data_IF_057793859711
#
_entry.id   IF_057793859711
#
_cell.length_a   1.000
_cell.length_b   1.000
_cell.length_c   1.000
_cell.angle_alpha   90.00
_cell.angle_beta   90.00
_cell.angle_gamma   90.00
#
_symmetry.space_group_name_H-M   'P 1'
#
loop_
_entity.id
_entity.type
_entity.pdbx_description
1 polymer ?
#
# COMPACT_ATOMS: atom_id res chain seq x y z
N UNK A 1 -3.14 -21.98 -6.67
CA UNK A 1 -2.66 -20.82 -7.49
C UNK A 1 -1.53 -19.95 -7.34
N UNK A 2 -0.39 -20.12 -7.98
CA UNK A 2 0.49 -19.49 -7.69
C UNK A 2 0.49 -17.85 -7.50
N UNK A 3 0.21 -17.38 -6.65
CA UNK A 3 0.13 -15.92 -6.80
C UNK A 3 1.68 -14.68 -7.15
N UNK A 4 1.63 -14.84 -8.17
CA UNK A 4 2.47 -14.24 -9.06
C UNK A 4 2.66 -12.87 -8.33
N UNK A 5 3.79 -12.75 -7.26
CA UNK A 5 3.97 -11.29 -6.87
C UNK A 5 4.50 -10.09 -7.65
N UNK A 6 3.13 -9.37 -8.20
CA UNK A 6 3.44 -8.54 -9.29
C UNK A 6 4.01 -7.29 -8.75
N UNK A 7 5.14 -6.48 -8.84
CA UNK A 7 5.40 -5.10 -8.35
C UNK A 7 4.92 -4.23 -9.29
N UNK A 8 4.31 -3.43 -8.49
CA UNK A 8 3.29 -2.45 -9.58
C UNK A 8 3.84 -1.53 -8.62
N UNK A 9 3.44 0.01 -9.39
CA UNK A 9 4.01 1.53 -9.22
C UNK A 9 2.99 1.47 -8.12
N UNK A 10 3.35 2.30 -7.04
CA UNK A 10 2.36 2.63 -5.95
C UNK A 10 0.83 3.92 -6.45
N UNK A 11 0.80 4.24 -7.23
CA UNK A 11 -0.23 4.76 -8.18
C UNK A 11 -1.04 3.93 -9.04
N UNK A 12 -0.55 2.96 -9.48
CA UNK A 12 -0.99 1.54 -9.90
C UNK A 12 -1.88 0.98 -9.17
N UNK A 13 -1.59 0.84 -7.98
CA UNK A 13 -1.93 0.22 -6.65
C UNK A 13 -2.98 0.74 -6.19
N UNK A 14 -2.72 2.50 -6.57
CA UNK A 14 -3.82 3.23 -5.34
C UNK A 14 -4.96 2.95 -6.45
N UNK A 15 -4.67 2.64 -7.64
CA UNK A 15 -6.25 2.64 -8.55
C UNK A 15 -6.85 1.35 -8.66
N UNK A 16 -5.78 0.33 -8.42
CA UNK A 16 -6.46 -1.06 -7.92
C UNK A 16 -7.65 -0.99 -6.74
N UNK A 17 -7.20 0.01 -5.83
CA UNK A 17 -7.65 0.43 -4.81
C UNK A 17 -9.24 1.39 -4.92
N UNK A 18 -9.20 1.76 -6.16
CA UNK A 18 -10.29 2.90 -6.20
C UNK A 18 -10.43 3.63 -5.75
N UNK A 19 -8.64 3.88 -5.41
CA UNK A 19 -8.63 5.35 -4.42
C UNK A 19 -7.77 6.30 -5.50
N UNK A 20 -7.34 7.56 -5.33
CA UNK A 20 -6.44 8.73 -6.14
C UNK A 20 -5.15 8.31 -5.91
N UNK A 21 -3.93 8.46 -6.92
CA UNK A 21 -2.94 7.56 -7.36
C UNK A 21 -1.67 7.86 -5.26
N UNK A 22 -2.33 8.98 -5.64
CA UNK A 22 -1.56 9.58 -3.75
C UNK A 22 -2.07 9.15 -2.88
N UNK A 23 -2.95 8.02 -2.74
CA UNK A 23 -3.29 7.09 -1.94
C UNK A 23 -2.56 6.42 -0.89
N UNK A 24 -1.75 5.51 -1.44
CA UNK A 24 -0.75 4.99 -1.38
C UNK A 24 0.53 5.54 -0.85
N UNK A 25 0.80 6.55 -1.70
CA UNK A 25 2.22 7.67 -0.93
C UNK A 25 1.65 8.17 0.24
N UNK A 26 0.63 8.73 0.31
CA UNK A 26 0.20 8.89 1.65
C UNK A 26 -0.15 7.99 2.97
N UNK A 27 -0.41 7.19 2.34
CA UNK A 27 -0.56 6.48 3.58
C UNK A 27 0.78 5.73 4.09
N UNK A 28 2.04 5.03 2.92
CA UNK A 28 2.90 4.80 3.13
C UNK A 28 3.95 6.24 3.87
N UNK A 29 3.66 7.02 3.66
CA UNK A 29 4.45 8.46 4.53
C UNK A 29 4.00 8.13 5.88
N UNK A 30 2.84 7.39 6.29
CA UNK A 30 2.23 8.02 7.39
C UNK A 30 2.29 6.39 8.73
N UNK A 31 2.46 5.57 7.64
CA UNK A 31 2.94 4.29 8.42
C UNK A 31 3.81 3.97 7.81
N UNK A 32 5.16 4.51 7.17
CA UNK A 32 6.19 3.73 7.07
C UNK A 32 7.23 2.74 7.79
N UNK A 33 6.60 3.28 9.50
CA UNK A 33 7.09 2.54 10.12
C UNK A 33 6.43 0.78 10.86
N UNK A 34 5.12 1.33 10.32
CA UNK A 34 4.55 0.06 10.19
C UNK A 34 4.28 -0.64 9.13
N UNK A 35 4.48 -0.40 8.08
CA UNK A 35 4.83 -1.78 6.83
C UNK A 35 5.79 -2.61 6.69
N UNK A 36 5.99 -3.62 6.38
CA UNK A 36 6.75 -4.61 6.33
C UNK A 36 7.62 -4.40 5.76
N UNK A 37 9.18 -4.22 6.07
CA UNK A 37 10.02 -4.35 5.17
C UNK A 37 10.18 -5.43 4.14
N UNK A 38 9.87 -5.19 3.03
CA UNK A 38 9.48 -6.44 1.72
C UNK A 38 8.70 -6.50 1.03
N UNK A 39 7.76 -5.75 1.37
CA UNK A 39 6.28 -5.45 0.92
C UNK A 39 5.96 -4.40 -0.09
N UNK A 40 7.02 -3.28 0.27
CA UNK A 40 7.54 -2.27 -0.99
C UNK A 40 8.80 -2.26 -0.74
N UNK A 41 9.46 -2.42 -2.61
CA UNK A 41 10.96 -2.08 -2.84
C UNK A 41 11.18 -0.58 -3.35
N UNK A 42 12.13 -0.03 -3.62
CA UNK A 42 12.65 1.08 -4.60
C UNK A 42 13.07 1.55 -3.92
N UNK A 43 13.83 2.84 -4.54
CA UNK A 43 14.51 3.90 -4.12
C UNK A 43 12.80 5.01 -3.52
N UNK A 44 13.64 6.47 -3.43
CA UNK A 44 12.87 7.36 -2.85
C UNK A 44 11.67 7.89 -3.63
N UNK A 45 12.16 8.06 -5.09
CA UNK A 45 11.39 8.82 -6.41
C UNK A 45 10.68 6.87 -6.82
N UNK A 46 11.27 5.71 -7.09
CA UNK A 46 10.30 5.11 -7.92
C UNK A 46 10.27 3.67 -6.91
N UNK A 47 9.21 3.76 -5.71
CA UNK A 47 8.52 2.76 -5.25
C UNK A 47 7.34 2.17 -5.92
N UNK A 48 7.89 0.60 -5.49
CA UNK A 48 7.28 -0.57 -6.20
C UNK A 48 6.26 -1.14 -4.77
N UNK A 49 5.60 -1.46 -5.15
CA UNK A 49 4.21 -2.63 -4.01
C UNK A 49 3.95 -3.92 -4.55
N UNK A 50 4.19 -4.87 -4.08
CA UNK A 50 3.94 -5.91 -4.20
C UNK A 50 2.23 -6.47 -4.10
N UNK A 51 1.74 -6.90 -4.73
CA UNK A 51 0.39 -7.39 -4.20
C UNK A 51 -0.20 -7.36 -2.80
N UNK A 52 0.77 -8.45 -2.22
CA UNK A 52 0.60 -8.82 -0.74
C UNK A 52 0.57 -7.32 0.17
N UNK A 53 1.89 -6.08 -0.15
CA UNK A 53 1.49 -5.15 0.05
C UNK A 53 0.42 -4.33 0.07
N UNK A 54 -0.12 -4.34 -0.83
CA UNK A 54 -1.77 -3.72 -1.89
C UNK A 54 -2.82 -4.31 -0.77
N UNK A 55 -2.83 -5.26 -0.51
CA UNK A 55 -3.83 -5.96 0.74
C UNK A 55 -3.60 -5.86 2.00
N UNK A 56 -2.21 -5.97 2.37
CA UNK A 56 -1.88 -5.86 3.31
C UNK A 56 -2.68 -3.76 3.97
N UNK A 57 -2.14 -2.90 3.26
CA UNK A 57 -2.56 -1.33 3.19
C UNK A 57 -4.21 -1.37 2.89
N UNK A 58 -4.67 -2.29 2.93
CA UNK A 58 -6.23 -2.56 2.71
C UNK A 58 -7.31 -2.58 3.89
N UNK A 59 -6.12 -3.62 4.79
CA UNK A 59 -6.83 -4.71 5.43
C UNK A 59 -6.74 -3.37 6.68
N UNK A 60 -4.75 -2.87 6.79
CA UNK A 60 -4.79 -1.69 8.07
C UNK A 60 -5.53 -0.19 7.41
N UNK A 61 -5.64 -0.29 6.42
CA UNK A 61 -6.35 1.27 6.25
C UNK A 61 -7.68 1.44 6.63
N UNK A 62 -8.95 -0.16 6.37
CA UNK A 62 -10.05 -0.60 7.36
C UNK A 62 -9.90 -0.31 8.43
N UNK A 63 -8.79 -1.04 9.05
CA UNK A 63 -8.50 -0.52 10.73
C UNK A 63 -8.72 1.06 11.34
N UNK A 64 -8.11 1.50 10.66
CA UNK A 64 -7.60 2.60 10.91
C UNK A 64 -8.70 3.31 10.91
N UNK A 65 -10.19 3.25 9.51
CA UNK A 65 -11.06 3.56 9.43
C UNK A 65 -12.03 3.48 10.16
N UNK A 66 -11.57 2.73 10.94
CA UNK A 66 -12.88 2.07 12.51
C UNK A 66 -12.41 2.77 13.35
N UNK A 67 -11.11 3.05 13.69
CA UNK A 67 -10.73 3.87 14.67
C UNK A 67 -10.98 5.23 14.71
N UNK A 68 -11.19 6.19 13.57
CA UNK A 68 -12.02 7.53 14.08
C UNK A 68 -13.28 8.08 14.15
N UNK A 69 -13.92 6.21 14.13
CA UNK A 69 -15.01 6.56 15.04
C UNK A 69 -15.07 6.59 16.70
N UNK A 70 -14.86 7.50 17.18
CA UNK A 70 -15.19 7.74 18.51
C UNK A 70 -15.01 9.54 18.65
#
# INVERSE_FOLDING_TARGET
>A
MAQQQRWISLAEASRELGHEKSYISRFYRRHQNEIPNGLIIGNETNKLISDDGIKWIKEHAKKEGVLVSN
#
